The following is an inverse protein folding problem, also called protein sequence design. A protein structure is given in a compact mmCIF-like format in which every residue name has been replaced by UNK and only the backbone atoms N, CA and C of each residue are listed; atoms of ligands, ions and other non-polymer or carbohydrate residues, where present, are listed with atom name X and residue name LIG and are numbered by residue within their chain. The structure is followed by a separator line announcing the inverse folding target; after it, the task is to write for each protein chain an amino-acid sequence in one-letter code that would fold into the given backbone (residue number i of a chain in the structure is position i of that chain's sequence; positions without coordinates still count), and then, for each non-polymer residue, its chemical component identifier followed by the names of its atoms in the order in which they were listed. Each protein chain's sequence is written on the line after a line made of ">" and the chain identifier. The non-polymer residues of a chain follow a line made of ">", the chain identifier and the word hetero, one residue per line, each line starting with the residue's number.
data_IF_695078692813
#
_entry.id   IF_695078692813
#
_cell.length_a   1.000
_cell.length_b   1.000
_cell.length_c   1.000
_cell.angle_alpha   90.00
_cell.angle_beta   90.00
_cell.angle_gamma   90.00
#
_symmetry.space_group_name_H-M   'P 1'
#
loop_
_entity.id
_entity.type
_entity.pdbx_description
1 polymer ?
#
# COMPACT_ATOMS: atom_id res chain seq x y z
N UNK A 1 80.00 -21.55 30.35
CA UNK A 1 79.75 -22.49 29.35
C UNK A 1 78.19 -22.69 29.55
N UNK A 2 77.11 -22.34 28.99
CA UNK A 2 76.00 -22.47 28.64
C UNK A 2 75.19 -21.38 28.84
N UNK A 3 74.83 -20.38 26.93
CA UNK A 3 73.84 -19.31 26.82
C UNK A 3 72.45 -19.83 27.19
N UNK A 4 71.69 -19.12 27.14
CA UNK A 4 69.93 -19.04 26.84
C UNK A 4 69.32 -17.63 27.42
N UNK A 5 69.17 -16.75 26.54
CA UNK A 5 67.93 -15.48 26.92
C UNK A 5 67.17 -15.77 25.80
N UNK A 6 65.67 -16.25 26.13
CA UNK A 6 64.90 -15.43 25.17
C UNK A 6 63.91 -14.69 25.97
N UNK A 7 63.80 -13.15 25.64
CA UNK A 7 62.90 -12.77 24.23
C UNK A 7 61.52 -13.35 24.12
N UNK A 8 61.00 -12.62 24.91
CA UNK A 8 60.04 -11.61 24.67
C UNK A 8 58.75 -11.79 23.76
N UNK A 9 57.28 -11.31 24.04
CA UNK A 9 56.26 -11.10 23.45
C UNK A 9 55.11 -11.06 24.39
N UNK A 10 55.06 -9.52 23.87
CA UNK A 10 53.86 -9.02 24.21
C UNK A 10 52.52 -9.77 23.37
N UNK A 11 51.79 -10.42 24.12
CA UNK A 11 50.86 -11.19 23.17
C UNK A 11 49.79 -9.86 23.28
N UNK A 12 49.55 -9.24 22.63
CA UNK A 12 48.57 -8.19 22.02
C UNK A 12 47.60 -8.77 21.38
N UNK A 13 46.56 -9.57 22.04
CA UNK A 13 45.46 -9.65 21.57
C UNK A 13 44.27 -8.91 20.61
N UNK A 14 44.80 -8.94 19.38
CA UNK A 14 43.87 -8.11 18.22
C UNK A 14 42.92 -9.32 18.30
N UNK A 15 41.39 -8.50 18.65
CA UNK A 15 40.22 -8.70 18.92
C UNK A 15 39.33 -8.33 17.78
N UNK A 16 39.73 -9.17 16.67
CA UNK A 16 39.21 -9.13 15.01
C UNK A 16 37.36 -9.12 15.86
N UNK A 17 36.66 -7.47 15.70
CA UNK A 17 35.27 -7.23 15.47
C UNK A 17 35.01 -8.00 14.08
N UNK A 18 34.58 -9.39 13.92
CA UNK A 18 34.11 -9.68 12.89
C UNK A 18 32.41 -8.07 12.41
N UNK A 19 32.85 -7.19 12.00
CA UNK A 19 31.79 -6.25 11.30
C UNK A 19 30.29 -7.16 10.53
N UNK A 20 30.07 -7.79 10.98
CA UNK A 20 28.73 -8.66 10.18
C UNK A 20 28.09 -7.57 9.60
N UNK A 21 28.00 -7.23 7.91
CA UNK A 21 26.94 -5.89 7.44
C UNK A 21 25.84 -6.03 7.97
N UNK A 22 25.84 -5.31 8.86
CA UNK A 22 24.34 -4.58 9.40
C UNK A 22 23.14 -3.87 7.76
N UNK A 23 22.47 -4.95 7.15
CA UNK A 23 22.01 -4.34 6.57
C UNK A 23 21.05 -3.62 7.54
N UNK A 24 21.10 -2.30 7.30
CA UNK A 24 19.93 -1.58 7.66
C UNK A 24 18.75 -1.54 6.91
N UNK A 25 17.66 -2.57 7.05
CA UNK A 25 17.05 -2.29 5.79
C UNK A 25 16.28 -1.19 6.46
N UNK A 26 15.62 -0.27 5.18
CA UNK A 26 14.73 0.84 5.40
C UNK A 26 13.42 0.20 5.74
N UNK A 27 13.13 0.93 7.14
CA UNK A 27 11.64 0.63 7.39
C UNK A 27 10.81 1.34 6.22
N UNK A 28 10.44 0.89 5.00
CA UNK A 28 10.03 1.84 4.33
C UNK A 28 8.57 1.76 4.47
N UNK A 29 7.65 0.71 4.96
CA UNK A 29 6.57 1.12 5.37
C UNK A 29 6.41 1.89 6.41
N UNK A 30 6.67 1.96 7.79
CA UNK A 30 6.28 2.75 8.68
C UNK A 30 6.98 4.12 8.27
N UNK A 31 7.72 3.97 7.37
CA UNK A 31 8.43 5.81 6.98
C UNK A 31 7.43 6.37 5.59
N UNK A 32 6.72 5.64 4.67
CA UNK A 32 5.78 6.15 3.84
C UNK A 32 4.20 5.75 4.49
N UNK A 33 3.76 4.97 5.89
CA UNK A 33 2.80 5.63 6.63
C UNK A 33 2.94 6.48 7.36
N UNK A 34 4.25 6.76 8.07
CA UNK A 34 4.59 8.06 8.87
C UNK A 34 3.94 9.17 8.03
N UNK A 35 4.49 9.31 7.04
CA UNK A 35 4.46 10.53 5.98
C UNK A 35 2.85 10.91 5.83
N UNK A 36 2.63 10.23 5.23
CA UNK A 36 0.94 9.52 4.82
C UNK A 36 -0.15 10.24 6.08
N UNK A 37 0.25 10.07 7.53
CA UNK A 37 -0.13 9.84 8.99
C UNK A 37 -0.08 11.95 9.08
N UNK A 38 1.14 12.09 8.52
CA UNK A 38 0.68 13.96 8.45
C UNK A 38 0.87 14.87 7.57
N UNK A 39 0.02 14.09 6.38
CA UNK A 39 -1.24 14.75 5.11
C UNK A 39 0.26 14.78 4.37
N UNK A 40 1.47 14.48 4.48
CA UNK A 40 2.50 14.55 3.42
C UNK A 40 2.13 13.47 2.31
N UNK A 41 1.25 13.31 1.10
CA UNK A 41 1.05 12.35 0.55
C UNK A 41 2.04 12.49 -0.31
N UNK A 42 2.43 13.83 -1.86
CA UNK A 42 3.20 13.89 -2.48
C UNK A 42 4.40 13.20 -2.01
N UNK A 43 5.21 13.86 -0.91
CA UNK A 43 6.36 13.04 -0.44
C UNK A 43 6.25 12.10 -0.10
N UNK A 44 5.11 11.29 0.49
CA UNK A 44 5.33 9.74 0.50
C UNK A 44 4.82 8.90 -0.92
N UNK A 45 4.20 9.56 -1.86
CA UNK A 45 4.38 9.05 -3.03
C UNK A 45 6.07 9.18 -3.84
N UNK A 46 6.52 10.31 -3.65
CA UNK A 46 7.88 10.19 -4.63
C UNK A 46 9.12 9.29 -3.80
N UNK A 47 8.90 9.26 -2.49
CA UNK A 47 9.24 8.47 -1.68
C UNK A 47 8.84 6.86 -2.04
N UNK A 48 7.69 6.11 -2.01
CA UNK A 48 7.58 5.04 -3.04
C UNK A 48 8.20 4.60 -4.11
N UNK A 49 7.92 5.81 -4.76
CA UNK A 49 8.83 5.72 -6.25
C UNK A 49 10.18 5.45 -5.91
N UNK A 50 10.63 6.54 -5.31
CA UNK A 50 12.20 6.05 -5.24
C UNK A 50 12.87 4.63 -4.50
N UNK A 51 11.59 4.22 -3.73
CA UNK A 51 11.99 3.12 -3.10
C UNK A 51 11.48 1.78 -4.15
N UNK A 52 11.03 1.66 -5.21
CA UNK A 52 10.81 0.59 -5.92
C UNK A 52 12.20 0.44 -7.11
N UNK A 53 12.92 1.33 -6.81
CA UNK A 53 14.11 1.32 -7.91
C UNK A 53 15.17 1.13 -6.96
N UNK A 54 15.47 1.19 -5.82
CA UNK A 54 16.49 1.22 -4.55
C UNK A 54 16.59 -0.13 -4.40
N UNK A 55 17.97 -0.52 -4.01
CA UNK A 55 18.95 -1.37 -3.14
C UNK A 55 18.32 -1.48 -1.84
N UNK A 56 17.85 -0.54 -1.58
CA UNK A 56 17.40 -0.70 -0.06
C UNK A 56 16.20 -0.94 0.53
N UNK A 57 15.07 -1.18 -0.79
CA UNK A 57 14.31 -2.15 -0.68
C UNK A 57 14.32 -3.44 -1.08
N UNK A 58 14.11 -4.64 -0.49
CA UNK A 58 13.75 -5.73 -0.39
C UNK A 58 12.57 -5.89 -1.48
N UNK A 59 12.54 -7.53 -2.43
CA UNK A 59 11.99 -7.62 -2.97
C UNK A 59 10.18 -7.38 -2.53
N UNK A 60 10.15 -8.12 -1.40
CA UNK A 60 8.98 -8.10 -0.54
C UNK A 60 8.68 -6.83 -0.22
N UNK A 61 9.07 -6.08 0.15
CA UNK A 61 8.98 -3.99 0.08
C UNK A 61 8.35 -3.91 -1.60
N UNK A 62 9.13 -4.19 -2.18
CA UNK A 62 8.96 -3.80 -3.90
C UNK A 62 7.23 -4.32 -3.84
N UNK A 63 7.03 -5.45 -3.83
CA UNK A 63 5.48 -6.04 -4.12
C UNK A 63 4.67 -5.26 -3.55
N UNK A 64 4.43 -4.89 -2.09
CA UNK A 64 4.02 -3.79 -1.84
C UNK A 64 3.67 -2.11 -2.23
N UNK A 65 4.95 -1.32 -2.38
CA UNK A 65 4.92 -0.35 -3.12
C UNK A 65 3.41 -0.02 -3.89
N UNK A 66 2.91 -0.74 -4.81
CA UNK A 66 1.24 -0.48 -5.35
C UNK A 66 0.46 -0.21 -4.70
N UNK A 67 0.25 -1.63 -3.86
CA UNK A 67 -0.92 -1.47 -2.60
C UNK A 67 -0.38 0.32 -1.34
N UNK A 68 0.82 0.31 -1.06
CA UNK A 68 0.96 1.65 -0.13
C UNK A 68 0.80 2.79 -1.31
N UNK A 69 0.83 2.77 -2.45
CA UNK A 69 0.57 4.16 -3.38
C UNK A 69 -0.73 4.15 -3.17
N UNK A 70 -1.71 3.32 -3.50
CA UNK A 70 -3.32 3.24 -3.66
C UNK A 70 -3.65 3.93 -2.48
N UNK A 71 -3.34 3.14 -1.29
CA UNK A 71 -3.27 4.13 0.32
C UNK A 71 -3.81 5.50 0.40
N UNK A 72 -2.24 5.65 -0.01
CA UNK A 72 -2.03 7.11 0.31
C UNK A 72 -3.28 8.16 -0.59
N UNK A 73 -3.02 7.56 -2.23
CA UNK A 73 -4.15 8.00 -3.15
C UNK A 73 -5.19 8.35 -2.32
N UNK A 74 -6.07 7.69 -2.01
CA UNK A 74 -7.03 7.15 -1.62
C UNK A 74 -7.82 8.08 -0.52
N UNK A 75 -6.39 8.65 0.62
CA UNK A 75 -6.08 9.62 1.84
C UNK A 75 -6.02 10.79 1.42
N UNK A 76 -5.42 11.12 0.54
CA UNK A 76 -5.19 12.70 -0.74
C UNK A 76 -6.38 12.99 -1.55
N UNK A 77 -7.13 11.83 -1.71
CA UNK A 77 -8.00 12.28 -2.69
C UNK A 77 -9.12 12.66 -1.36
N UNK A 78 -9.28 12.19 -0.09
CA UNK A 78 -10.02 12.33 0.95
C UNK A 78 -10.04 14.16 1.73
N UNK A 79 -8.89 14.62 1.40
CA UNK A 79 -8.42 15.86 1.67
C UNK A 79 -8.97 17.03 0.49
N UNK A 80 -9.05 16.33 -0.42
CA UNK A 80 -9.22 17.37 -1.72
C UNK A 80 -11.15 17.69 -1.82
N UNK A 81 -10.99 19.22 -1.89
CA UNK A 81 -12.47 19.96 -2.23
C UNK A 81 -13.05 19.94 -3.65
N UNK A 82 -11.64 19.59 -4.85
CA UNK A 82 -12.15 19.31 -6.05
C UNK A 82 -12.46 18.65 -6.35
N UNK A 83 -13.64 18.52 -6.79
CA UNK A 83 -13.89 16.82 -7.65
C UNK A 83 -13.49 16.38 -8.94
N UNK A 84 -12.93 17.06 -8.99
CA UNK A 84 -12.06 16.21 -10.74
C UNK A 84 -10.98 16.32 -10.07
N UNK A 85 -10.45 17.02 -9.61
CA UNK A 85 -9.05 16.31 -8.71
C UNK A 85 -9.09 15.39 -7.78
N UNK A 86 -9.80 15.33 -7.33
CA UNK A 86 -10.98 13.80 -6.19
C UNK A 86 -10.66 13.11 -6.99
N UNK A 87 -11.39 12.97 -8.14
CA UNK A 87 -11.74 11.60 -9.18
C UNK A 87 -10.32 11.07 -9.50
N UNK A 88 -9.69 12.02 -9.91
CA UNK A 88 -8.06 11.53 -10.73
C UNK A 88 -6.97 11.00 -9.53
N UNK A 89 -7.38 11.54 -8.24
CA UNK A 89 -6.54 10.59 -7.35
C UNK A 89 -7.54 9.29 -7.07
N UNK A 90 -8.67 9.24 -7.35
CA UNK A 90 -9.51 8.00 -6.96
C UNK A 90 -8.85 7.16 -8.04
N UNK A 91 -9.22 7.53 -9.36
CA UNK A 91 -8.47 6.31 -10.80
C UNK A 91 -7.18 6.04 -10.74
N UNK A 92 -6.63 6.99 -10.15
CA UNK A 92 -4.76 6.38 -9.81
C UNK A 92 -4.82 5.28 -8.52
N UNK A 93 -5.64 5.93 -7.82
CA UNK A 93 -5.84 4.37 -6.54
C UNK A 93 -5.99 3.44 -7.02
N UNK A 94 -7.38 3.17 -7.61
CA UNK A 94 -7.75 1.92 -8.73
C UNK A 94 -6.39 1.35 -9.24
N UNK A 95 -5.87 2.28 -9.91
CA UNK A 95 -4.88 1.44 -11.35
C UNK A 95 -3.78 0.72 -10.31
N UNK A 96 -3.66 1.76 -8.97
CA UNK A 96 -2.61 1.06 -7.95
C UNK A 96 -3.26 -0.72 -6.92
N UNK A 97 -4.00 -0.28 -6.80
CA UNK A 97 -4.92 -1.72 -5.98
C UNK A 97 -4.82 -2.91 -7.30
N UNK A 98 -5.47 -2.70 -8.46
CA UNK A 98 -5.95 -3.16 -9.62
C UNK A 98 -3.68 -4.07 -10.02
N UNK A 99 -3.28 -3.40 -9.94
CA UNK A 99 -1.26 -3.24 -9.81
C UNK A 99 -1.53 -4.56 -8.97
N UNK A 100 -1.63 -4.10 -7.49
CA UNK A 100 -1.18 -4.99 -6.45
C UNK A 100 -1.62 -6.38 -6.64
N UNK A 101 -3.33 -6.33 -6.87
CA UNK A 101 -4.01 -7.65 -6.69
C UNK A 101 -3.82 -8.56 -7.81
N UNK A 102 -3.34 -7.92 -9.11
CA UNK A 102 -2.80 -8.75 -10.07
C UNK A 102 -1.40 -9.38 -10.39
N UNK A 103 -0.67 -8.56 -9.45
CA UNK A 103 0.93 -9.36 -9.09
C UNK A 103 1.19 -9.96 -7.72
N UNK A 104 0.05 -10.10 -6.76
CA UNK A 104 0.14 -10.75 -5.88
C UNK A 104 -1.34 -11.50 -5.41
N UNK A 105 -1.18 -12.00 -6.07
CA UNK A 105 -2.69 -12.80 -6.37
C UNK A 105 -3.09 -13.43 -4.71
N UNK A 106 -2.13 -14.20 -4.20
CA UNK A 106 -1.65 -15.06 -3.24
C UNK A 106 -1.75 -14.23 -1.62
N UNK A 107 -0.92 -12.73 -2.16
CA UNK A 107 -0.57 -12.15 -0.90
C UNK A 107 -1.93 -12.10 0.43
N UNK A 108 -1.46 -11.92 1.93
CA UNK A 108 -2.33 -11.47 2.60
C UNK A 108 -3.29 -10.60 2.76
N UNK A 109 -2.69 -9.36 1.82
CA UNK A 109 -3.39 -7.99 1.85
C UNK A 109 -4.34 -7.77 0.70
N UNK A 110 -4.02 -8.89 -0.36
CA UNK A 110 -4.73 -8.87 -1.70
C UNK A 110 -6.38 -8.43 -1.57
N UNK A 111 -6.93 -9.35 -0.28
CA UNK A 111 -8.47 -9.26 -0.23
C UNK A 111 -8.87 -7.58 0.30
N UNK A 112 -7.76 -7.23 1.40
CA UNK A 112 -7.76 -5.54 1.91
C UNK A 112 -7.79 -4.87 0.76
N UNK A 113 -7.21 -4.65 -0.74
CA UNK A 113 -6.94 -3.99 -1.76
C UNK A 113 -8.26 -4.04 -2.47
N UNK A 114 -8.79 -5.50 -2.52
CA UNK A 114 -10.55 -5.67 -2.77
C UNK A 114 -11.23 -4.40 -2.26
N UNK A 115 -11.38 -4.43 -0.93
CA UNK A 115 -11.84 -3.52 0.25
C UNK A 115 -11.80 -2.21 -0.60
N UNK A 116 -10.55 -1.79 -0.42
CA UNK A 116 -10.46 -0.20 -0.88
C UNK A 116 -10.92 -0.14 -2.41
N UNK A 117 -11.05 -0.78 -2.96
CA UNK A 117 -11.49 -0.43 -4.64
C UNK A 117 -13.00 -0.52 -4.11
N UNK A 118 -13.84 -1.56 -3.63
CA UNK A 118 -14.82 -1.40 -3.22
C UNK A 118 -15.31 0.16 -2.63
N UNK A 119 -14.52 0.33 -1.69
CA UNK A 119 -14.66 1.79 -1.64
C UNK A 119 -14.52 2.84 -1.71
N UNK A 120 -13.56 3.40 -2.78
CA UNK A 120 -13.47 3.87 -3.65
C UNK A 120 -14.94 3.97 -4.49
N UNK A 121 -15.19 2.56 -5.24
CA UNK A 121 -16.94 2.76 -5.96
C UNK A 121 -18.02 3.66 -4.94
N UNK A 122 -17.80 2.87 -3.93
CA UNK A 122 -18.99 3.58 -2.99
C UNK A 122 -19.14 5.37 -3.03
N UNK A 123 -17.67 5.54 -3.03
CA UNK A 123 -17.22 7.35 -3.08
C UNK A 123 -17.78 8.00 -3.97
N UNK A 124 -17.31 7.31 -5.57
CA UNK A 124 -17.78 7.45 -7.28
C UNK A 124 -19.56 7.16 -6.91
N UNK A 125 -20.44 6.27 -6.34
CA UNK A 125 -21.21 5.89 -6.63
C UNK A 125 -22.26 7.17 -5.79
N UNK A 126 -21.90 7.31 -4.61
CA UNK A 126 -22.43 8.72 -3.61
C UNK A 126 -22.19 9.88 -4.35
N UNK A 127 -21.08 10.12 -5.06
CA UNK A 127 -21.12 11.52 -5.64
C UNK A 127 -22.15 11.35 -6.64
N UNK A 128 -21.93 10.47 -7.78
CA UNK A 128 -22.72 10.45 -8.63
C UNK A 128 -24.81 10.86 -8.46
N UNK A 129 -24.73 10.26 -7.58
CA UNK A 129 -26.44 10.30 -6.63
C UNK A 129 -26.82 11.57 -6.20
N UNK A 130 -25.43 11.96 -5.67
CA UNK A 130 -25.93 13.10 -4.68
C UNK A 130 -25.58 14.40 -5.61
N UNK A 131 -25.09 14.23 -6.70
CA UNK A 131 -25.14 15.35 -8.06
C UNK A 131 -26.04 15.32 -9.36
N UNK A 132 -26.65 14.02 -8.87
CA UNK A 132 -27.57 13.47 -10.48
C UNK A 132 -29.43 14.57 -9.94
N UNK A 133 -29.01 15.36 -9.27
CA UNK A 133 -30.25 16.46 -8.79
C UNK A 133 -29.88 18.08 -9.37
N UNK A 134 -28.78 18.07 -9.98
CA UNK A 134 -28.45 19.18 -10.41
C UNK A 134 -28.39 18.80 -11.62
N UNK A 135 -28.50 18.09 -12.38
CA UNK A 135 -28.47 17.42 -13.99
C UNK A 135 -29.33 18.39 -14.85
N UNK A 136 -29.57 19.49 -15.11
CA UNK A 136 -31.13 19.48 -16.22
C UNK A 136 -31.74 18.94 -17.17
N UNK A 137 -30.64 17.97 -17.85
CA UNK A 137 -31.50 17.28 -18.65
C UNK A 137 -32.28 15.50 -18.08
N UNK A 138 -33.60 15.52 -18.30
CA UNK A 138 -34.08 14.64 -17.40
C UNK A 138 -33.08 13.40 -17.97
N UNK A 139 -32.94 12.91 -19.33
CA UNK A 139 -31.92 11.57 -20.05
C UNK A 139 -30.74 11.59 -19.19
N UNK A 140 -29.84 12.59 -19.26
CA UNK A 140 -28.94 12.48 -18.12
C UNK A 140 -29.15 12.28 -16.86
N UNK A 141 -29.31 12.91 -15.94
CA UNK A 141 -30.38 12.92 -14.67
C UNK A 141 -30.13 11.06 -14.43
N UNK A 142 -30.87 10.76 -15.34
CA UNK A 142 -31.92 9.20 -15.16
C UNK A 142 -30.72 8.03 -15.57
N UNK A 143 -29.52 8.85 -16.13
CA UNK A 143 -28.79 7.58 -16.45
C UNK A 143 -27.52 7.88 -15.36
N UNK A 144 -27.14 9.21 -14.59
CA UNK A 144 -26.29 9.35 -13.63
C UNK A 144 -26.66 8.50 -12.63
N UNK A 145 -28.04 8.33 -12.25
CA UNK A 145 -28.67 7.90 -11.28
C UNK A 145 -28.47 6.07 -11.62
N UNK A 146 -28.28 5.54 -12.76
CA UNK A 146 -28.33 4.56 -13.18
C UNK A 146 -27.25 4.02 -12.91
N UNK A 147 -25.94 5.09 -13.25
CA UNK A 147 -24.68 4.42 -12.86
C UNK A 147 -23.97 4.78 -11.91
N UNK A 148 -24.91 5.58 -11.03
CA UNK A 148 -24.62 5.50 -9.45
C UNK A 148 -24.62 4.34 -8.73
N UNK A 149 -26.02 3.84 -9.26
CA UNK A 149 -26.68 2.82 -8.37
C UNK A 149 -25.54 1.52 -8.64
N UNK A 150 -25.74 1.36 -10.39
CA UNK A 150 -24.32 0.18 -10.53
C UNK A 150 -23.54 -0.13 -9.91
N UNK A 151 -22.76 1.12 -9.51
CA UNK A 151 -21.36 1.41 -9.01
C UNK A 151 -21.64 0.78 -7.61
N UNK A 152 -22.68 1.32 -7.01
CA UNK A 152 -22.67 0.67 -5.45
C UNK A 152 -22.53 -0.96 -5.67
N UNK A 153 -23.47 -1.07 -6.47
CA UNK A 153 -23.82 -2.80 -6.75
C UNK A 153 -22.20 -3.07 -7.21
N UNK A 154 -21.34 -2.77 -8.05
CA UNK A 154 -19.88 -3.44 -7.97
C UNK A 154 -19.07 -3.24 -6.75
N UNK A 155 -19.80 -2.66 -5.94
CA UNK A 155 -18.99 -2.42 -4.48
C UNK A 155 -19.25 -3.42 -3.94
N UNK A 156 -20.84 -3.67 -3.47
CA UNK A 156 -21.08 -5.03 -2.78
C UNK A 156 -20.38 -6.23 -3.38
N UNK A 157 -20.47 -6.27 -4.94
CA UNK A 157 -19.95 -7.44 -4.97
C UNK A 157 -18.29 -7.85 -4.81
N UNK A 158 -17.66 -6.71 -4.79
CA UNK A 158 -16.06 -6.48 -4.29
C UNK A 158 -15.96 -6.74 -2.99
N UNK A 159 -17.01 -6.28 -2.07
CA UNK A 159 -16.99 -6.52 -0.59
C UNK A 159 -16.95 -7.97 -0.32
N UNK A 160 -17.97 -8.85 -1.10
CA UNK A 160 -17.88 -10.02 -0.85
C UNK A 160 -17.20 -11.37 -1.54
N UNK A 161 -16.65 -10.49 -2.72
CA UNK A 161 -15.50 -11.17 -2.83
C UNK A 161 -14.07 -11.30 -1.75
N UNK A 162 -14.03 -10.20 -1.45
CA UNK A 162 -13.17 -9.90 0.17
C UNK A 162 -13.43 -11.00 0.81
N UNK A 163 -14.13 -10.79 1.38
CA UNK A 163 -15.07 -11.16 2.33
C UNK A 163 -14.75 -12.84 2.02
N UNK A 164 -14.85 -13.53 1.02
CA UNK A 164 -15.11 -14.69 0.68
C UNK A 164 -13.54 -15.26 0.73
N UNK A 165 -12.60 -14.26 0.55
CA UNK A 165 -11.05 -14.05 0.41
C UNK A 165 -10.49 -14.45 1.58
N UNK A 166 -10.85 -13.33 2.21
CA UNK A 166 -10.28 -13.02 4.00
C UNK A 166 -10.96 -14.37 4.98
N UNK A 167 -12.04 -14.73 4.69
CA UNK A 167 -12.91 -16.39 5.42
C UNK A 167 -11.87 -17.21 4.65
N UNK A 168 -11.64 -17.47 3.69
CA UNK A 168 -10.21 -18.54 2.73
C UNK A 168 -8.99 -18.68 3.37
N UNK A 169 -8.48 -17.43 4.02
CA UNK A 169 -7.11 -16.79 4.32
C UNK A 169 -7.22 -17.23 5.67
N UNK A 170 -7.95 -17.18 6.75
CA UNK A 170 -8.86 -17.04 7.86
C UNK A 170 -7.93 -18.63 8.15
N UNK A 171 -8.88 -19.35 7.42
CA UNK A 171 -9.18 -21.04 7.65
C UNK A 171 -7.55 -21.57 7.23
N UNK A 172 -6.39 -21.23 6.62
CA UNK A 172 -4.79 -21.05 5.98
C UNK A 172 -4.19 -21.43 7.53
N UNK A 173 -4.51 -19.72 8.31
CA UNK A 173 -4.10 -20.22 9.59
C UNK A 173 -4.08 -21.13 10.45
N UNK A 174 -2.98 -21.61 11.67
CA UNK A 174 -3.10 -22.53 12.53
C UNK A 174 -3.89 -22.23 13.95
N UNK A 175 -5.00 -23.17 14.14
CA UNK A 175 -5.59 -22.95 15.44
C UNK A 175 -4.59 -22.74 16.54
N UNK A 176 -4.59 -22.03 17.52
CA UNK A 176 -3.78 -21.82 18.80
C UNK A 176 -4.89 -22.66 19.50
N UNK A 177 -4.84 -23.91 20.25
CA UNK A 177 -5.54 -24.40 21.09
C UNK A 177 -4.96 -24.35 22.54
#
# INVERSE_FOLDING_TARGET
>A
MKLHVPLGLLALSTVILFALPARAEEPMLPFAEGLRRRGMHDTALQYLAAMSTSKLATTEQKKLIPYEEGLTLVEQAGTLRDAVEQKKLLDAATAKFEQFMRANSEHLLTPSAGTHLGNILVIRGRTLLATATQVPDPAQQKQQIADGRKLLTDAQARFADAETRFAAKEKSFPRIT
#
